data_IF_692308735367
#
_entry.id   IF_692308735367
#
_cell.length_a   1.000
_cell.length_b   1.000
_cell.length_c   1.000
_cell.angle_alpha   90.00
_cell.angle_beta   90.00
_cell.angle_gamma   90.00
#
_symmetry.space_group_name_H-M   'P 1'
#
loop_
_entity.id
_entity.type
_entity.pdbx_description
1 polymer ?
#
# COMPACT_ATOMS: atom_id res chain seq x y z
N UNK A 1 32.96 -27.58 0.42
CA UNK A 1 31.26 -27.95 0.56
C UNK A 1 30.45 -26.44 1.35
N UNK A 2 30.89 -26.36 2.44
CA UNK A 2 29.71 -25.48 2.96
C UNK A 2 29.63 -24.04 2.68
N UNK A 3 29.99 -23.22 1.22
CA UNK A 3 29.62 -22.45 0.55
C UNK A 3 28.75 -22.42 -0.43
N UNK A 4 28.20 -23.43 -0.74
CA UNK A 4 27.13 -23.99 -2.17
C UNK A 4 25.53 -24.28 -1.12
N UNK A 5 25.50 -24.48 0.18
CA UNK A 5 24.61 -24.19 1.18
C UNK A 5 23.90 -22.93 1.50
N UNK A 6 24.95 -22.71 1.27
CA UNK A 6 24.63 -21.00 2.26
C UNK A 6 24.03 -20.01 0.68
N UNK A 7 24.53 -20.19 -0.32
CA UNK A 7 23.57 -19.68 -1.76
C UNK A 7 22.15 -20.06 -2.43
N UNK A 8 21.99 -21.18 -1.61
CA UNK A 8 20.40 -22.23 -1.94
C UNK A 8 19.36 -21.24 -0.91
N UNK A 9 19.97 -20.83 0.62
CA UNK A 9 18.64 -20.15 1.34
C UNK A 9 18.76 -19.12 1.22
N UNK A 10 19.54 -18.19 0.50
CA UNK A 10 19.84 -16.63 0.56
C UNK A 10 19.87 -16.22 -1.47
N UNK A 11 18.40 -16.97 -2.29
CA UNK A 11 18.82 -16.54 -3.60
C UNK A 11 18.69 -15.26 -3.67
N UNK A 12 17.61 -14.12 -3.12
CA UNK A 12 17.64 -12.58 -3.07
C UNK A 12 19.06 -12.29 -3.12
N UNK A 13 19.42 -12.87 -2.12
CA UNK A 13 21.24 -11.90 -1.33
C UNK A 13 22.28 -12.68 -2.57
N UNK A 14 21.62 -13.42 -2.94
CA UNK A 14 22.87 -14.02 -4.29
C UNK A 14 22.48 -13.54 -5.58
N UNK A 15 21.69 -12.86 -6.11
CA UNK A 15 21.20 -11.94 -7.35
C UNK A 15 21.51 -10.79 -7.32
N UNK A 16 21.56 -10.18 -5.89
CA UNK A 16 21.98 -8.78 -5.53
C UNK A 16 23.55 -9.20 -5.48
N UNK A 17 24.24 -10.06 -5.09
CA UNK A 17 25.46 -9.88 -4.70
C UNK A 17 26.31 -10.21 -6.42
N UNK A 18 25.97 -11.27 -7.18
CA UNK A 18 26.10 -11.20 -8.91
C UNK A 18 25.90 -10.02 -9.46
N UNK A 19 24.98 -9.61 -9.06
CA UNK A 19 24.92 -7.79 -9.80
C UNK A 19 26.04 -7.31 -9.43
N UNK A 20 26.46 -6.90 -8.22
CA UNK A 20 26.89 -6.24 -7.54
C UNK A 20 28.29 -6.59 -7.90
N UNK A 21 29.07 -7.79 -8.31
CA UNK A 21 30.25 -7.92 -9.15
C UNK A 21 30.14 -7.81 -10.41
N UNK A 22 29.48 -8.08 -11.21
CA UNK A 22 29.27 -7.77 -12.87
C UNK A 22 29.56 -6.13 -13.21
N UNK A 23 29.05 -5.58 -12.34
CA UNK A 23 29.18 -4.24 -12.51
C UNK A 23 30.52 -3.31 -11.30
N UNK A 24 31.11 -3.85 -10.99
CA UNK A 24 32.20 -3.21 -10.47
C UNK A 24 33.05 -3.35 -11.62
N UNK A 25 33.15 -4.28 -12.82
CA UNK A 25 34.26 -4.37 -13.76
C UNK A 25 34.17 -3.31 -14.70
N UNK A 26 32.88 -2.72 -14.67
CA UNK A 26 32.72 -1.73 -15.94
C UNK A 26 32.38 -0.30 -15.41
N UNK A 27 33.94 0.62 -14.95
CA UNK A 27 33.42 1.92 -15.09
C UNK A 27 32.65 2.94 -14.46
N UNK A 28 32.89 3.32 -13.38
CA UNK A 28 31.77 4.46 -12.90
C UNK A 28 31.34 5.41 -12.87
N UNK A 29 31.22 5.84 -14.48
CA UNK A 29 30.06 6.13 -15.18
C UNK A 29 28.52 5.67 -16.15
N UNK A 30 28.95 4.03 -15.96
CA UNK A 30 27.56 3.33 -16.73
C UNK A 30 26.82 3.47 -15.22
N UNK A 31 27.50 3.39 -13.86
CA UNK A 31 26.26 2.76 -12.73
C UNK A 31 25.20 3.60 -12.17
N UNK A 32 25.76 5.61 -12.90
CA UNK A 32 24.71 6.57 -12.57
C UNK A 32 23.48 6.88 -13.71
N UNK A 33 23.93 6.23 -14.57
CA UNK A 33 22.32 6.05 -15.95
C UNK A 33 21.85 4.99 -15.72
N UNK A 34 22.40 3.56 -15.03
CA UNK A 34 21.72 2.22 -15.03
C UNK A 34 20.61 2.41 -13.20
N UNK A 35 20.72 3.41 -12.48
CA UNK A 35 20.05 3.34 -11.45
C UNK A 35 19.61 4.63 -11.27
N UNK A 36 19.51 5.62 -12.24
CA UNK A 36 18.68 6.56 -12.24
C UNK A 36 17.16 5.90 -13.03
N UNK A 37 16.27 5.71 -12.05
CA UNK A 37 15.22 5.05 -12.28
C UNK A 37 14.31 6.31 -12.05
N UNK A 38 14.21 6.95 -13.74
CA UNK A 38 12.96 7.72 -13.24
C UNK A 38 12.17 7.47 -13.07
N UNK A 39 11.23 7.69 -11.68
CA UNK A 39 9.75 7.86 -11.54
C UNK A 39 9.01 8.28 -12.42
N UNK A 40 7.89 7.23 -12.70
CA UNK A 40 6.77 8.26 -14.04
C UNK A 40 5.82 7.97 -12.85
N UNK A 41 5.30 9.36 -12.90
CA UNK A 41 3.75 9.84 -12.22
C UNK A 41 2.74 9.29 -13.18
N UNK A 42 2.16 8.26 -12.51
CA UNK A 42 0.70 7.77 -12.38
C UNK A 42 -0.40 8.78 -13.07
N UNK A 43 -0.53 9.59 -13.70
CA UNK A 43 -1.47 10.65 -13.86
C UNK A 43 -2.58 9.98 -14.01
N UNK A 44 -3.85 10.79 -14.03
CA UNK A 44 -5.08 10.36 -13.56
C UNK A 44 -5.85 9.57 -14.87
N UNK A 45 -5.20 10.06 -16.44
CA UNK A 45 -6.34 9.71 -17.76
C UNK A 45 -5.40 8.10 -17.60
N UNK A 46 -4.24 7.77 -17.09
CA UNK A 46 -3.72 6.46 -17.07
C UNK A 46 -4.20 5.71 -16.09
N UNK A 47 -4.49 6.01 -14.57
CA UNK A 47 -5.40 5.78 -13.55
C UNK A 47 -7.02 4.83 -14.35
N UNK A 48 -7.37 5.91 -14.70
CA UNK A 48 -8.53 5.66 -15.98
C UNK A 48 -9.01 4.90 -16.97
N UNK A 49 -7.92 4.41 -17.55
CA UNK A 49 -7.56 3.78 -18.71
C UNK A 49 -7.35 2.32 -17.90
N UNK A 50 -6.72 2.20 -16.96
CA UNK A 50 -6.29 1.32 -16.12
C UNK A 50 -7.96 0.78 -15.39
N UNK A 51 -8.73 1.62 -14.90
CA UNK A 51 -9.67 1.36 -14.25
C UNK A 51 -10.93 0.54 -15.46
N UNK A 52 -10.70 1.35 -16.66
CA UNK A 52 -11.65 1.11 -17.47
C UNK A 52 -11.72 -0.65 -17.94
N UNK A 53 -10.32 -0.91 -18.31
CA UNK A 53 -9.57 -1.99 -18.83
C UNK A 53 -9.94 -3.38 -17.67
N UNK A 54 -10.63 -2.91 -16.41
CA UNK A 54 -10.40 -3.56 -14.99
C UNK A 54 -11.98 -4.12 -15.23
N UNK A 55 -13.07 -2.65 -15.67
CA UNK A 55 -14.19 -3.17 -15.74
C UNK A 55 -14.87 -4.14 -16.73
N UNK A 56 -14.07 -4.06 -17.89
CA UNK A 56 -14.45 -4.68 -19.15
C UNK A 56 -14.94 -6.66 -18.66
N UNK A 57 -14.41 -7.03 -18.02
CA UNK A 57 -14.23 -8.62 -17.75
C UNK A 57 -15.54 -8.45 -16.41
N UNK A 58 -16.00 -7.52 -15.70
CA UNK A 58 -17.16 -7.64 -14.68
C UNK A 58 -17.93 -6.76 -15.03
N UNK A 59 -19.29 -7.49 -15.07
CA UNK A 59 -20.38 -7.22 -15.12
C UNK A 59 -22.01 -7.96 -13.72
N UNK A 60 -21.47 -7.29 -12.77
CA UNK A 60 -21.96 -7.59 -11.83
C UNK A 60 -22.26 -6.39 -10.85
N UNK A 61 -23.27 -5.71 -10.90
CA UNK A 61 -23.69 -4.63 -10.00
C UNK A 61 -24.26 -4.97 -8.38
N UNK A 62 -23.46 -5.49 -7.59
CA UNK A 62 -23.97 -5.84 -6.09
C UNK A 62 -24.60 -4.58 -5.70
N UNK A 63 -25.19 -4.47 -4.71
CA UNK A 63 -25.31 -3.68 -3.81
C UNK A 63 -24.14 -3.23 -2.81
N UNK A 64 -23.37 -2.52 -3.14
CA UNK A 64 -22.56 -2.24 -2.16
C UNK A 64 -22.57 -1.43 -0.21
N UNK A 65 -23.52 -2.03 0.14
CA UNK A 65 -22.89 -0.58 1.71
C UNK A 65 -21.81 -1.14 2.50
N UNK A 66 -21.71 0.52 2.80
CA UNK A 66 -20.58 0.70 3.49
C UNK A 66 -19.45 0.06 2.66
N UNK A 67 -19.04 0.45 1.27
CA UNK A 67 -17.89 -0.04 0.41
C UNK A 67 -17.86 1.43 -0.74
N UNK A 68 -16.45 1.93 -0.72
CA UNK A 68 -16.27 3.08 -1.65
C UNK A 68 -16.86 3.29 -2.95
N UNK A 69 -17.65 3.70 -3.50
CA UNK A 69 -17.96 3.13 -5.29
C UNK A 69 -17.03 3.35 -6.17
N UNK A 70 -17.24 2.41 -7.17
CA UNK A 70 -16.28 1.79 -8.21
C UNK A 70 -15.72 3.26 -9.08
N UNK A 71 -14.74 3.32 -9.08
CA UNK A 71 -14.43 4.85 -9.95
C UNK A 71 -12.65 4.98 -9.76
N UNK A 72 -12.54 6.14 -9.91
CA UNK A 72 -10.75 6.85 -9.74
C UNK A 72 -11.02 8.01 -8.79
N UNK A 73 -10.41 8.02 -7.61
CA UNK A 73 -10.26 8.79 -6.88
C UNK A 73 -9.20 9.82 -6.60
N UNK A 74 -9.82 11.21 -6.52
CA UNK A 74 -7.76 11.69 -6.90
C UNK A 74 -7.65 12.68 -5.80
N UNK A 75 -5.98 12.15 -4.91
CA UNK A 75 -5.73 12.74 -3.72
C UNK A 75 -4.94 14.06 -3.80
N UNK A 76 -4.36 15.06 -3.72
CA UNK A 76 -3.38 15.41 -2.98
C UNK A 76 -2.49 14.75 -2.46
N UNK A 77 -1.08 14.26 -2.35
CA UNK A 77 -0.12 13.95 -1.77
C UNK A 77 1.12 14.72 -1.62
N UNK A 78 1.58 14.17 -0.49
CA UNK A 78 3.31 14.21 0.02
C UNK A 78 3.94 13.23 0.21
N UNK A 79 4.92 13.46 0.19
CA UNK A 79 6.01 12.23 0.97
C UNK A 79 6.75 11.60 -0.24
N UNK A 80 7.30 10.33 0.31
CA UNK A 80 8.37 9.60 -0.44
C UNK A 80 8.79 8.51 -0.20
N UNK A 81 9.00 7.71 -0.78
CA UNK A 81 10.32 6.41 -0.07
C UNK A 81 11.70 6.66 -0.63
N UNK A 82 12.14 5.72 0.37
CA UNK A 82 13.48 5.58 -0.43
C UNK A 82 14.10 4.11 0.47
N UNK A 83 15.46 3.93 0.02
CA UNK A 83 16.23 2.58 0.09
C UNK A 83 17.76 2.98 0.42
N UNK A 84 17.78 2.29 1.89
CA UNK A 84 19.53 3.12 2.33
C UNK A 84 20.25 2.32 1.39
N UNK A 85 20.10 1.23 0.93
CA UNK A 85 21.71 0.62 0.57
C UNK A 85 22.02 1.33 -0.77
N UNK A 86 20.99 1.81 -1.36
CA UNK A 86 21.30 2.24 -2.82
C UNK A 86 21.19 3.65 -2.86
N UNK A 87 20.60 4.52 -2.23
CA UNK A 87 20.73 5.46 -2.09
C UNK A 87 19.50 6.29 -2.81
N UNK A 88 18.38 5.63 -2.87
CA UNK A 88 17.37 5.66 -4.04
C UNK A 88 16.50 6.61 -3.09
N UNK A 89 15.51 7.63 -3.66
CA UNK A 89 15.10 8.65 -2.87
C UNK A 89 13.94 8.42 -3.83
N UNK A 90 12.44 8.64 -4.02
CA UNK A 90 12.01 9.06 -4.73
C UNK A 90 10.54 9.56 -4.50
N UNK A 91 10.23 11.03 -4.69
CA UNK A 91 9.33 12.05 -4.14
C UNK A 91 7.81 11.10 -4.87
N UNK A 92 6.97 11.37 -4.41
CA UNK A 92 5.52 11.16 -4.80
C UNK A 92 5.29 11.99 -5.33
N UNK A 93 4.32 12.45 -6.32
CA UNK A 93 3.56 13.34 -6.96
C UNK A 93 2.47 14.04 -6.38
N UNK A 94 2.28 15.32 -6.04
CA UNK A 94 1.91 15.85 -5.66
C UNK A 94 -0.02 15.71 -5.55
N UNK A 95 0.03 14.88 -6.78
CA UNK A 95 -1.27 14.49 -7.20
C UNK A 95 -1.17 12.88 -7.33
N UNK A 96 -2.11 11.98 -6.58
CA UNK A 96 -1.98 10.76 -7.10
C UNK A 96 -3.61 9.97 -7.20
N UNK A 97 -3.74 8.75 -7.66
CA UNK A 97 -4.77 8.28 -7.90
C UNK A 97 -5.15 6.83 -7.24
N UNK A 98 -6.55 6.41 -6.67
CA UNK A 98 -6.77 5.66 -5.90
C UNK A 98 -7.94 4.98 -7.15
N UNK A 99 -7.64 3.64 -7.58
CA UNK A 99 -8.51 2.57 -8.31
C UNK A 99 -9.46 1.95 -7.01
N UNK A 100 -10.81 2.20 -7.23
CA UNK A 100 -11.57 1.43 -6.69
C UNK A 100 -12.65 0.52 -7.63
N UNK A 101 -12.15 -0.47 -7.46
CA UNK A 101 -12.66 -1.89 -8.36
C UNK A 101 -14.28 -2.18 -7.87
N UNK A 102 -15.46 -2.76 -9.13
CA UNK A 102 -16.29 -3.28 -8.67
C UNK A 102 -16.53 -4.80 -8.17
N UNK A 103 -16.84 -4.93 -6.91
CA UNK A 103 -16.88 -6.74 -6.55
C UNK A 103 -17.64 -6.71 -5.07
N UNK A 104 -17.83 -7.85 -4.62
CA UNK A 104 -18.58 -8.17 -3.32
C UNK A 104 -17.74 -7.32 -2.03
N UNK A 105 -16.05 -7.18 -2.41
CA UNK A 105 -15.11 -6.63 -1.39
C UNK A 105 -14.70 -5.29 -2.85
N UNK A 106 -13.99 -4.31 -1.90
CA UNK A 106 -13.53 -3.09 -2.90
C UNK A 106 -12.17 -3.95 -2.79
N UNK A 107 -11.58 -3.96 -4.40
CA UNK A 107 -10.15 -3.44 -4.46
C UNK A 107 -9.52 -2.26 -4.50
N UNK A 108 -8.64 -1.71 -3.65
CA UNK A 108 -8.38 -0.42 -3.58
C UNK A 108 -7.19 -0.14 -3.81
N UNK A 109 -6.86 0.14 -5.31
CA UNK A 109 -5.00 0.49 -6.33
C UNK A 109 -4.80 1.91 -5.75
N UNK A 110 -4.04 2.07 -5.20
CA UNK A 110 -3.03 3.37 -4.97
C UNK A 110 -1.71 2.93 -6.04
N UNK A 111 -1.79 3.72 -7.09
CA UNK A 111 -1.07 3.42 -7.89
C UNK A 111 -0.10 4.80 -8.33
N UNK A 112 0.79 5.45 -6.96
CA UNK A 112 1.53 7.13 -7.05
C UNK A 112 2.34 6.94 -8.34
N UNK A 113 3.44 5.70 -8.93
CA UNK A 113 4.16 6.19 -10.07
C UNK A 113 4.28 4.69 -10.25
N UNK A 114 4.63 4.38 -11.66
CA UNK A 114 5.00 3.17 -12.57
C UNK A 114 5.96 1.97 -11.82
N UNK A 115 6.27 2.54 -10.83
CA UNK A 115 7.32 1.80 -9.88
C UNK A 115 7.08 1.25 -8.63
N UNK A 116 5.79 1.45 -8.04
CA UNK A 116 5.23 1.65 -6.73
C UNK A 116 3.49 1.31 -7.09
N UNK A 117 3.58 0.45 -6.68
CA UNK A 117 1.67 0.17 -6.40
C UNK A 117 1.36 -0.76 -5.22
N UNK A 118 0.52 -0.39 -4.65
CA UNK A 118 -0.43 -0.58 -3.57
C UNK A 118 -1.62 -1.14 -3.81
N UNK A 119 -2.58 -2.32 -3.29
CA UNK A 119 -4.01 -2.59 -3.36
C UNK A 119 -3.73 -3.43 -2.27
N UNK A 120 -4.85 -2.54 -1.49
CA UNK A 120 -5.72 -3.03 -0.17
C UNK A 120 -7.00 -3.65 -0.91
N UNK A 121 -7.63 -5.38 -0.24
CA UNK A 121 -8.93 -5.70 -0.56
C UNK A 121 -9.69 -5.26 0.67
N UNK A 122 -10.74 -4.58 0.33
CA UNK A 122 -11.78 -3.99 2.03
C UNK A 122 -12.97 -4.79 1.46
N UNK A 123 -13.79 -5.60 2.68
CA UNK A 123 -14.88 -5.77 2.70
C UNK A 123 -15.78 -5.55 3.98
N UNK A 124 -17.24 -5.14 3.48
CA UNK A 124 -17.78 -4.65 4.69
C UNK A 124 -18.96 -6.21 4.74
N UNK A 125 -18.77 -5.59 6.30
CA UNK A 125 -19.94 -6.87 6.94
C UNK A 125 -21.23 -6.04 6.65
N UNK A 126 -22.15 -7.16 7.02
CA UNK A 126 -23.62 -6.78 7.34
C UNK A 126 -23.71 -5.04 8.20
N UNK A 127 -23.12 -5.29 9.53
CA UNK A 127 -23.63 -4.13 10.49
C UNK A 127 -22.31 -2.88 10.66
N UNK A 128 -21.85 -3.13 8.74
CA UNK A 128 -20.61 -1.67 8.78
C UNK A 128 -19.37 -1.82 8.79
N UNK A 129 -19.28 -2.99 9.55
CA UNK A 129 -17.71 -3.50 9.77
C UNK A 129 -16.94 -3.65 8.37
N UNK A 130 -15.64 -2.60 8.45
CA UNK A 130 -14.98 -3.11 7.24
C UNK A 130 -13.66 -3.47 7.78
N UNK A 131 -12.93 -4.73 7.26
CA UNK A 131 -12.26 -5.76 7.30
C UNK A 131 -11.24 -5.77 5.80
N UNK A 132 -9.73 -5.93 6.07
CA UNK A 132 -7.99 -5.78 5.09
C UNK A 132 -8.46 -7.55 4.85
N UNK A 133 -8.75 -8.41 4.53
CA UNK A 133 -8.66 -9.56 4.20
C UNK A 133 -7.37 -10.04 3.13
N UNK A 134 -6.80 -8.94 2.47
CA UNK A 134 -5.45 -9.21 1.73
C UNK A 134 -4.91 -7.21 1.71
N UNK A 135 -3.83 -7.14 1.52
CA UNK A 135 -2.79 -6.32 0.85
C UNK A 135 -1.66 -6.86 0.53
N UNK A 136 -1.64 -5.79 -0.93
CA UNK A 136 -0.55 -6.39 -1.95
C UNK A 136 0.67 -4.99 -2.37
N UNK A 137 1.17 -5.30 -2.33
CA UNK A 137 2.33 -4.13 -2.58
C UNK A 137 3.08 -4.81 -3.53
N UNK A 138 3.28 -3.48 -4.43
CA UNK A 138 4.60 -4.32 -6.13
C UNK A 138 5.30 -3.17 -6.05
N UNK A 139 6.97 -3.60 -6.00
CA UNK A 139 8.09 -2.19 -6.13
C UNK A 139 8.62 -3.03 -7.30
N UNK A 140 9.03 -1.79 -8.22
CA UNK A 140 10.46 -2.03 -9.44
C UNK A 140 11.43 -0.79 -8.86
N UNK A 141 12.91 -1.84 -8.46
CA UNK A 141 13.84 -1.28 -8.12
C UNK A 141 14.65 -2.03 -8.95
N UNK A 142 15.58 -0.96 -9.58
CA UNK A 142 16.69 -1.15 -10.57
C UNK A 142 16.17 -2.39 -11.87
N UNK A 143 14.51 -1.93 -12.25
CA UNK A 143 14.56 -2.84 -13.28
C UNK A 143 13.59 -4.31 -12.69
N UNK A 144 14.17 -4.71 -11.17
CA UNK A 144 13.64 -5.92 -11.07
C UNK A 144 12.53 -5.64 -9.98
N UNK A 145 11.21 -6.17 -10.64
CA UNK A 145 9.97 -5.91 -9.73
C UNK A 145 9.78 -7.12 -8.30
N UNK A 146 9.41 -6.88 -7.25
CA UNK A 146 8.98 -7.49 -5.82
C UNK A 146 7.66 -7.04 -5.40
N UNK A 147 6.67 -8.62 -5.04
CA UNK A 147 5.66 -8.00 -4.78
C UNK A 147 4.94 -8.99 -3.58
N UNK A 148 5.08 -8.10 -2.55
CA UNK A 148 4.70 -8.67 -1.23
C UNK A 148 3.45 -9.20 -1.12
N UNK A 149 2.58 -10.13 -0.74
CA UNK A 149 1.49 -10.45 -0.56
C UNK A 149 1.33 -10.92 1.12
N UNK A 150 0.24 -9.89 1.70
CA UNK A 150 -0.14 -10.10 2.91
C UNK A 150 -1.50 -10.41 3.61
N UNK A 151 -2.09 -12.02 3.94
CA UNK A 151 -3.30 -12.21 3.62
C UNK A 151 -3.66 -12.52 5.37
N UNK A 152 -5.08 -11.36 5.66
CA UNK A 152 -4.89 -11.37 7.09
C UNK A 152 -7.04 -12.25 7.02
N UNK A 153 -6.84 -12.60 8.63
CA UNK A 153 -8.17 -13.29 8.44
C UNK A 153 -9.65 -12.35 8.43
N UNK A 154 -10.39 -12.53 8.63
CA UNK A 154 -12.08 -11.28 8.90
C UNK A 154 -12.23 -10.69 9.67
N UNK A 155 -11.25 -10.79 10.86
CA UNK A 155 -10.99 -10.00 12.48
C UNK A 155 -9.89 -9.39 11.78
N UNK A 156 -9.41 -8.99 10.83
CA UNK A 156 -8.54 -7.69 10.49
C UNK A 156 -9.47 -6.57 10.41
N UNK A 157 -9.31 -5.93 10.86
CA UNK A 157 -10.47 -4.91 10.94
C UNK A 157 -9.98 -3.46 10.55
N UNK A 158 -10.05 -2.62 9.78
CA UNK A 158 -10.00 -1.40 9.06
C UNK A 158 -10.41 -0.62 9.95
N UNK A 159 -12.47 -0.90 10.23
CA UNK A 159 -12.89 -0.13 11.17
C UNK A 159 -13.91 -1.10 11.84
N UNK A 160 -14.15 -1.33 12.94
CA UNK A 160 -15.10 -2.56 13.80
C UNK A 160 -16.57 -1.79 13.49
N UNK A 161 -17.34 -2.68 13.92
CA UNK A 161 -18.69 -1.77 14.09
C UNK A 161 -18.43 -2.07 15.51
N UNK A 162 -19.67 -0.35 15.73
CA UNK A 162 -19.23 0.10 16.78
C UNK A 162 -18.57 0.38 17.75
N UNK A 163 -16.67 0.56 17.16
CA UNK A 163 -15.87 0.84 17.68
C UNK A 163 -16.31 2.65 18.14
N UNK A 164 -15.40 2.40 19.31
CA UNK A 164 -15.62 4.27 20.26
C UNK A 164 -14.36 4.24 20.39
N UNK A 165 -14.18 5.38 20.15
CA UNK A 165 -12.79 6.27 20.78
C UNK A 165 -12.19 5.14 21.70
N UNK A 166 -10.58 5.29 21.53
CA UNK A 166 -10.01 4.16 22.24
C UNK A 166 -9.71 2.68 22.53
N UNK A 167 -10.53 2.25 21.75
CA UNK A 167 -11.07 0.52 21.18
C UNK A 167 -9.72 -0.08 20.70
N UNK A 168 -9.10 -1.02 20.87
CA UNK A 168 -8.08 -1.71 20.25
C UNK A 168 -8.32 -3.15 19.36
N UNK A 169 -7.91 -3.56 18.49
CA UNK A 169 -7.94 -5.16 18.37
C UNK A 169 -6.57 -5.46 17.77
N UNK A 170 -6.36 -6.27 17.45
CA UNK A 170 -5.38 -7.31 16.35
C UNK A 170 -5.64 -8.61 15.82
N UNK A 171 -4.98 -8.61 15.14
CA UNK A 171 -5.03 -9.81 14.14
C UNK A 171 -3.72 -10.26 14.00
N UNK A 172 -3.54 -11.48 13.62
CA UNK A 172 -2.40 -12.33 12.65
C UNK A 172 -2.54 -12.71 11.30
N UNK A 173 -1.68 -11.54 10.72
CA UNK A 173 -1.84 -11.70 9.23
C UNK A 173 -0.61 -12.98 9.16
N UNK A 174 -0.51 -13.09 7.42
CA UNK A 174 0.45 -14.25 6.93
C UNK A 174 1.21 -13.04 5.48
N UNK A 175 2.44 -13.23 5.63
CA UNK A 175 3.17 -12.57 4.49
C UNK A 175 3.42 -13.96 3.67
N UNK A 176 2.91 -13.92 2.30
CA UNK A 176 2.89 -15.18 1.80
C UNK A 176 4.53 -15.93 1.04
N UNK A 177 5.98 -14.63 0.97
CA UNK A 177 6.99 -15.26 0.31
C UNK A 177 7.63 -13.90 1.03
N UNK A 178 8.93 -14.42 2.28
CA UNK A 178 8.74 -15.80 2.89
C UNK A 178 7.28 -16.23 3.59
N UNK A 179 6.96 -16.98 4.19
CA UNK A 179 6.23 -17.14 4.99
C UNK A 179 5.92 -17.09 6.31
N UNK A 180 5.51 -15.36 6.60
CA UNK A 180 6.42 -14.80 8.35
C UNK A 180 5.01 -14.56 8.59
N UNK A 181 4.46 -14.46 10.08
CA UNK A 181 3.63 -14.15 10.82
C UNK A 181 3.86 -12.83 10.82
N UNK A 182 2.64 -11.70 10.31
CA UNK A 182 3.25 -10.17 10.71
C UNK A 182 1.52 -10.10 11.71
N UNK A 183 1.98 -9.14 12.91
CA UNK A 183 0.92 -8.77 13.75
C UNK A 183 0.29 -7.56 12.83
N UNK A 184 -0.99 -7.39 13.10
CA UNK A 184 -2.01 -6.29 12.71
C UNK A 184 -2.46 -5.71 14.32
N UNK A 185 -1.99 -4.40 14.43
CA UNK A 185 -2.99 -4.22 15.79
C UNK A 185 -3.39 -2.61 14.78
N UNK A 186 -5.11 -2.59 15.63
CA UNK A 186 -5.59 -1.67 15.25
C UNK A 186 -6.29 -0.47 16.22
N UNK A 187 -6.29 0.89 16.22
CA UNK A 187 -7.12 1.43 17.04
C UNK A 187 -7.47 2.47 16.59
N UNK A 188 -9.28 2.27 17.51
CA UNK A 188 -10.49 3.82 17.10
C UNK A 188 -9.98 4.69 17.80
N UNK A 189 -9.00 6.20 17.37
CA UNK A 189 -8.71 7.32 17.48
C UNK A 189 -10.32 8.24 17.69
N UNK A 190 -11.36 8.00 17.24
CA UNK A 190 -12.37 8.76 17.26
C UNK A 190 -12.91 9.09 16.37
N UNK A 191 -14.02 9.87 16.21
CA UNK A 191 -14.47 10.71 15.18
C UNK A 191 -13.51 12.16 14.79
N UNK A 192 -13.42 12.43 13.54
CA UNK A 192 -12.62 13.96 13.28
C UNK A 192 -13.38 14.45 11.76
N UNK A 193 -12.50 15.41 11.39
CA UNK A 193 -13.31 16.10 10.33
C UNK A 193 -12.51 16.41 9.06
N UNK A 194 -12.33 16.49 7.91
CA UNK A 194 -11.42 16.47 7.08
C UNK A 194 -12.12 17.32 6.25
N UNK A 195 -11.35 18.31 5.75
CA UNK A 195 -12.33 19.08 4.98
C UNK A 195 -10.95 18.30 3.30
N UNK A 196 -12.68 18.13 2.24
CA UNK A 196 -12.97 17.93 0.89
C UNK A 196 -13.42 18.62 0.17
N UNK A 197 -12.84 19.21 -0.89
CA UNK A 197 -13.56 20.29 -1.50
C UNK A 197 -13.88 21.26 -1.18
N UNK A 198 -13.44 21.45 -0.04
CA UNK A 198 -13.98 22.92 0.55
C UNK A 198 -15.22 22.36 2.00
N UNK A 199 -15.82 21.59 1.69
CA UNK A 199 -16.91 20.89 2.38
C UNK A 199 -16.11 20.01 3.83
N UNK A 200 -16.55 20.55 5.05
CA UNK A 200 -16.40 19.16 5.88
C UNK A 200 -17.06 17.92 5.92
N UNK A 201 -16.17 16.88 6.54
CA UNK A 201 -16.77 15.51 6.03
C UNK A 201 -16.25 14.79 7.91
N UNK A 202 -17.09 14.42 8.09
CA UNK A 202 -17.04 13.71 9.16
C UNK A 202 -16.39 12.71 8.62
N UNK A 203 -15.34 11.91 9.81
CA UNK A 203 -15.14 10.87 9.35
C UNK A 203 -14.80 9.87 10.88
N UNK A 204 -14.27 8.57 10.72
CA UNK A 204 -13.60 7.84 11.87
C UNK A 204 -12.28 7.54 11.35
N UNK A 205 -11.35 8.28 12.72
CA UNK A 205 -9.88 7.81 12.34
C UNK A 205 -9.94 6.99 12.95
N UNK A 206 -9.13 5.95 12.57
CA UNK A 206 -8.52 4.87 13.22
C UNK A 206 -7.05 4.81 12.77
N UNK A 207 -6.17 4.22 13.21
CA UNK A 207 -4.86 3.74 13.44
C UNK A 207 -4.75 2.46 12.83
N UNK A 208 -4.06 1.75 11.93
CA UNK A 208 -3.46 0.45 11.75
C UNK A 208 -1.87 0.07 11.66
N UNK A 209 -1.42 -0.69 12.51
CA UNK A 209 -0.05 -0.93 12.37
C UNK A 209 0.40 -2.22 12.02
N UNK A 210 1.11 -2.24 10.88
CA UNK A 210 1.92 -3.75 10.65
C UNK A 210 2.38 -3.69 11.46
N UNK A 211 3.29 -4.58 12.44
CA UNK A 211 4.31 -5.10 12.75
C UNK A 211 5.21 -6.69 12.20
N UNK A 212 6.27 -6.37 11.49
CA UNK A 212 7.19 -7.51 11.13
C UNK A 212 8.76 -7.95 11.62
N UNK A 213 8.34 -9.26 12.24
CA UNK A 213 9.54 -9.62 13.14
C UNK A 213 10.11 -11.20 12.75
N UNK A 214 10.74 -11.03 11.32
CA UNK A 214 11.17 -12.29 10.92
C UNK A 214 12.43 -12.15 9.91
N UNK A 215 12.07 -12.39 8.84
CA UNK A 215 13.43 -11.91 8.00
C UNK A 215 13.27 -10.06 7.51
N UNK A 216 11.47 -9.82 7.32
CA UNK A 216 11.63 -8.41 7.31
C UNK A 216 11.15 -8.21 8.62
N UNK A 217 11.91 -6.84 8.95
CA UNK A 217 11.69 -6.14 10.11
C UNK A 217 11.40 -4.67 10.58
N UNK A 218 10.44 -4.77 11.42
CA UNK A 218 10.02 -2.85 11.29
C UNK A 218 8.75 -3.13 12.15
N UNK A 219 8.47 -1.84 11.41
CA UNK A 219 6.37 -1.37 11.17
C UNK A 219 6.25 0.10 10.27
N UNK A 220 4.78 -0.79 10.36
CA UNK A 220 3.98 0.28 9.04
C UNK A 220 3.02 0.43 9.79
N UNK A 221 2.90 1.86 10.57
CA UNK A 221 1.74 2.58 10.87
C UNK A 221 1.16 3.23 10.45
N UNK A 222 -0.48 3.19 9.50
CA UNK A 222 -1.02 3.91 8.83
C UNK A 222 -2.54 4.53 9.38
N UNK A 223 -2.67 5.82 9.42
CA UNK A 223 -3.38 6.47 9.97
C UNK A 223 -4.94 6.62 8.66
N UNK A 224 -5.89 6.11 9.02
CA UNK A 224 -7.09 6.35 7.89
C UNK A 224 -8.18 7.29 8.72
N UNK A 225 -8.82 7.95 7.51
CA UNK A 225 -9.87 9.04 8.21
C UNK A 225 -11.05 8.55 7.09
N UNK A 226 -11.88 7.86 7.63
CA UNK A 226 -12.49 6.75 6.92
C UNK A 226 -14.09 7.57 6.85
N UNK A 227 -14.94 7.45 6.18
CA UNK A 227 -16.36 8.19 5.99
C UNK A 227 -17.53 6.78 6.37
N UNK A 228 -17.82 6.29 7.72
CA UNK A 228 -18.45 4.67 8.28
C UNK A 228 -19.28 4.77 6.73
N UNK A 229 -20.17 5.26 6.25
CA UNK A 229 -20.96 5.49 5.58
C UNK A 229 -21.37 4.32 4.25
N UNK A 230 -19.81 5.04 3.61
CA UNK A 230 -19.37 4.15 2.14
C UNK A 230 -18.20 3.99 2.38
N UNK A 231 -17.47 3.46 3.67
CA UNK A 231 -16.10 3.00 3.55
C UNK A 231 -14.87 4.02 2.66
N UNK A 232 -15.34 5.25 2.76
CA UNK A 232 -14.20 5.88 1.65
C UNK A 232 -12.68 6.39 2.87
N UNK A 233 -12.03 6.11 2.25
CA UNK A 233 -10.59 6.91 3.01
C UNK A 233 -10.72 8.10 2.88
N UNK A 234 -10.92 9.64 3.27
CA UNK A 234 -10.70 10.58 2.70
C UNK A 234 -9.48 11.45 2.71
N UNK A 235 -8.62 10.86 3.92
CA UNK A 235 -6.68 11.23 4.30
C UNK A 235 -6.58 9.88 4.87
N UNK A 236 -5.21 9.49 4.59
CA UNK A 236 -4.16 8.67 4.72
C UNK A 236 -3.07 8.81 5.17
N UNK A 237 -2.86 8.77 6.20
CA UNK A 237 -0.99 9.25 6.61
C UNK A 237 -0.23 7.59 6.80
N UNK A 238 0.28 7.33 6.39
CA UNK A 238 1.47 6.14 6.43
C UNK A 238 3.22 6.43 6.78
N UNK A 239 3.27 5.75 7.55
CA UNK A 239 4.75 5.98 7.56
C UNK A 239 5.49 4.45 8.11
N UNK A 240 6.28 3.78 6.85
CA UNK A 240 7.04 2.41 6.80
C UNK A 240 8.43 2.70 7.51
N UNK A 241 9.01 1.82 8.12
CA UNK A 241 10.39 1.35 8.16
C UNK A 241 10.50 0.56 8.59
N UNK A 242 11.02 -0.86 7.29
CA UNK A 242 10.89 -2.18 7.07
C UNK A 242 12.79 -2.51 6.69
N UNK A 243 13.03 -3.22 7.67
CA UNK A 243 14.78 -3.51 7.41
C UNK A 243 14.09 -5.28 6.77
N UNK A 244 14.92 -5.55 5.28
CA UNK A 244 15.05 -6.93 4.83
C UNK A 244 16.71 -6.63 4.23
N UNK A 245 17.20 -7.92 4.60
CA UNK A 245 19.03 -8.57 4.65
C UNK A 245 19.70 -7.58 4.68
N UNK A 246 19.48 -6.43 5.62
CA UNK A 246 20.15 -5.39 5.89
C UNK A 246 19.45 -4.39 5.60
N UNK A 247 19.10 -4.59 3.93
CA UNK A 247 18.21 -2.59 3.22
C UNK A 247 17.14 -2.72 4.02
N UNK A 248 17.45 -1.34 4.74
CA UNK A 248 16.02 -0.24 4.99
C UNK A 248 15.02 0.24 4.36
N UNK A 249 14.08 0.07 3.96
CA UNK A 249 12.75 0.86 2.63
C UNK A 249 12.22 1.31 3.93
N UNK A 250 12.01 2.79 3.52
CA UNK A 250 11.19 4.07 4.30
C UNK A 250 10.47 4.46 3.28
N UNK A 251 9.12 4.74 3.53
CA UNK A 251 7.84 5.68 3.50
C UNK A 251 7.76 6.25 4.11
N UNK A 252 7.09 7.62 3.74
CA UNK A 252 6.43 8.43 4.56
C UNK A 252 5.58 9.35 3.59
N UNK A 253 4.25 9.21 3.64
CA UNK A 253 2.81 9.53 2.59
C UNK A 253 1.98 10.35 3.61
N UNK A 254 1.52 11.34 3.13
CA UNK A 254 -0.06 12.05 3.64
C UNK A 254 -0.60 12.45 2.18
N UNK A 255 -1.68 11.43 2.22
CA UNK A 255 -2.91 11.82 1.12
C UNK A 255 -4.39 12.35 1.47
N UNK A 256 -4.66 13.21 0.72
CA UNK A 256 -5.83 13.87 0.82
C UNK A 256 -6.39 14.08 -0.27
N UNK A 257 -8.03 13.36 -0.24
CA UNK A 257 -8.95 13.23 -1.19
C UNK A 257 -9.34 14.59 -2.11
N UNK A 258 -9.26 14.64 -3.31
CA UNK A 258 -9.83 15.81 -3.77
C UNK A 258 -11.06 16.71 -4.23
N UNK A 259 -12.02 15.30 -4.30
CA UNK A 259 -13.58 15.15 -4.60
C UNK A 259 -14.14 14.14 -4.30
N UNK A 260 -15.00 14.17 -3.57
CA UNK A 260 -16.12 12.86 -2.93
C UNK A 260 -16.48 11.89 -4.14
N UNK A 261 -16.55 12.64 -5.17
CA UNK A 261 -17.61 11.83 -6.08
C UNK A 261 -16.09 10.90 -7.15
N UNK A 262 -16.38 9.74 -7.50
CA UNK A 262 -15.10 9.16 -8.55
C UNK A 262 -15.48 9.51 -9.78
N UNK A 263 -14.37 9.71 -10.48
CA UNK A 263 -14.46 9.53 -12.05
C UNK A 263 -14.51 7.97 -12.62
N UNK A 264 -15.24 8.27 -14.03
CA UNK A 264 -15.61 6.40 -14.73
C UNK A 264 -15.25 6.55 -15.93
#
# INVERSE_FOLDING_TARGET
MIIWHWVQNHRLLSVLILAFVIVSSAGGTAWALVFRTVSSPVGLREALRIYRREQTDKMLTTLRNHLPAPGVYTYRTTGGESLSLMGVARAFPSTTSMIVDDGTCARISWVPITQHTETMTECSGANGTLSVPRLVTTESIAGSNTTSTIDCPATAYLLPAYATAGDNWTATCTLRSPSEKIVLAGQDLGPATVTVAGQSVTVEHTRFTLTFDGTEAGTNPTDFWIVPSTGLVVQEKEEVGVTSGGVRYSENMLSTLTNLEPRT
#
